data_IF_172999204970
#
_entry.id   IF_172999204970
#
_cell.length_a   1.000
_cell.length_b   1.000
_cell.length_c   1.000
_cell.angle_alpha   90.00
_cell.angle_beta   90.00
_cell.angle_gamma   90.00
#
_symmetry.space_group_name_H-M   'P 1'
#
loop_
_entity.id
_entity.type
_entity.pdbx_description
1 polymer ?
#
# COMPACT_ATOMS: atom_id res chain seq x y z
N UNK A 1 21.53 -3.19 -76.35
CA UNK A 1 21.52 -2.28 -75.45
C UNK A 1 20.99 -3.31 -74.27
N UNK A 2 21.39 -3.15 -73.08
CA UNK A 2 20.78 -4.53 -72.24
C UNK A 2 20.61 -3.58 -70.80
N UNK A 3 19.56 -3.63 -70.30
CA UNK A 3 19.54 -3.01 -69.07
C UNK A 3 19.79 -3.98 -68.11
N UNK A 4 20.26 -3.59 -67.59
CA UNK A 4 20.73 -4.81 -66.00
C UNK A 4 20.16 -3.74 -65.00
N UNK A 5 18.91 -4.50 -65.18
CA UNK A 5 18.25 -3.53 -63.37
C UNK A 5 19.16 -4.45 -61.82
N UNK A 6 19.43 -3.15 -60.97
CA UNK A 6 19.99 -3.68 -60.03
C UNK A 6 18.89 -3.45 -59.01
N UNK A 7 18.14 -4.57 -58.74
CA UNK A 7 17.73 -4.87 -57.38
C UNK A 7 18.50 -4.53 -56.17
N UNK A 8 18.05 -3.50 -55.69
CA UNK A 8 18.54 -3.26 -54.28
C UNK A 8 17.48 -3.53 -53.32
N UNK A 9 17.72 -4.79 -52.64
CA UNK A 9 17.36 -5.64 -51.39
C UNK A 9 17.46 -4.10 -50.04
N UNK A 10 16.19 -3.66 -49.83
CA UNK A 10 16.26 -2.95 -48.24
C UNK A 10 16.11 -4.18 -47.57
N UNK A 11 17.19 -4.05 -47.02
CA UNK A 11 17.23 -4.94 -45.73
C UNK A 11 16.20 -4.12 -44.31
N UNK A 12 15.15 -4.42 -44.39
CA UNK A 12 14.90 -3.84 -42.82
C UNK A 12 15.28 -4.35 -41.34
N UNK A 13 16.16 -3.95 -41.05
CA UNK A 13 16.84 -4.27 -40.04
C UNK A 13 15.94 -3.52 -38.73
N UNK A 14 14.82 -4.57 -38.27
CA UNK A 14 14.04 -4.51 -37.46
C UNK A 14 14.69 -4.51 -36.09
N UNK A 15 15.04 -3.10 -35.46
CA UNK A 15 15.70 -2.96 -34.22
C UNK A 15 14.80 -3.31 -33.12
N UNK A 16 14.98 -4.45 -32.79
CA UNK A 16 14.44 -5.22 -31.64
C UNK A 16 15.21 -4.50 -30.24
N UNK A 17 13.90 -4.53 -29.49
CA UNK A 17 14.19 -3.57 -28.42
C UNK A 17 14.96 -4.91 -27.55
N UNK A 18 16.27 -5.13 -27.59
CA UNK A 18 17.19 -6.26 -26.91
C UNK A 18 18.05 -5.55 -26.99
N UNK A 19 19.13 -5.96 -25.74
CA UNK A 19 20.55 -6.37 -25.96
C UNK A 19 21.07 -6.89 -27.17
N UNK A 20 22.86 -7.05 -26.81
CA UNK A 20 23.41 -7.47 -27.85
C UNK A 20 23.53 -9.48 -27.04
N UNK A 21 22.81 -9.48 -25.84
CA UNK A 21 22.37 -10.83 -25.39
C UNK A 21 21.03 -11.49 -25.31
N UNK A 22 20.11 -10.15 -25.91
CA UNK A 22 18.70 -11.02 -26.65
C UNK A 22 18.20 -10.25 -25.40
N UNK A 23 18.42 -9.73 -24.25
CA UNK A 23 17.73 -8.98 -23.17
C UNK A 23 17.03 -8.00 -23.39
N UNK A 24 15.61 -7.92 -23.01
CA UNK A 24 14.77 -6.26 -23.42
C UNK A 24 15.52 -5.15 -22.63
N UNK A 25 16.08 -4.34 -23.70
CA UNK A 25 16.49 -3.04 -23.13
C UNK A 25 15.33 -2.51 -22.18
N UNK A 26 15.97 -1.62 -21.19
CA UNK A 26 15.33 -0.65 -20.30
C UNK A 26 14.53 0.38 -20.85
N UNK A 27 13.31 0.64 -20.94
CA UNK A 27 12.30 1.06 -21.43
C UNK A 27 11.53 1.29 -20.29
N UNK A 28 10.20 2.47 -21.09
CA UNK A 28 9.00 2.37 -19.80
C UNK A 28 8.17 0.92 -19.65
N UNK A 29 8.68 0.57 -20.77
CA UNK A 29 7.40 -1.19 -20.97
C UNK A 29 7.95 -2.01 -21.22
N UNK A 30 9.39 -2.20 -21.05
CA UNK A 30 10.53 -3.10 -20.89
C UNK A 30 11.88 -3.57 -20.43
N UNK A 31 12.26 -4.43 -19.80
CA UNK A 31 13.08 -4.99 -19.43
C UNK A 31 12.56 -5.45 -18.07
N UNK A 32 14.16 -5.30 -16.81
CA UNK A 32 13.90 -6.14 -15.52
C UNK A 32 14.18 -5.05 -14.45
N UNK A 33 13.89 -5.10 -13.90
CA UNK A 33 14.26 -4.20 -12.35
C UNK A 33 13.92 -4.74 -10.90
N UNK A 34 14.36 -4.10 -10.00
CA UNK A 34 14.37 -4.39 -8.56
C UNK A 34 13.56 -3.52 -7.98
N UNK A 35 12.18 -3.72 -7.02
CA UNK A 35 11.77 -2.64 -6.55
C UNK A 35 11.83 -3.50 -4.89
N UNK A 36 11.72 -2.62 -3.77
CA UNK A 36 11.74 -2.97 -2.12
C UNK A 36 10.43 -2.34 -1.64
N UNK A 37 9.43 -2.82 -1.25
CA UNK A 37 7.93 -2.31 -0.49
C UNK A 37 7.96 -3.01 0.49
N UNK A 38 7.65 -1.81 1.26
CA UNK A 38 6.97 -1.78 3.31
C UNK A 38 6.05 -2.87 2.99
N UNK A 39 6.24 -4.34 3.45
CA UNK A 39 4.98 -5.49 4.08
C UNK A 39 3.88 -4.93 3.95
N UNK A 40 3.38 -4.08 4.70
CA UNK A 40 1.74 -3.56 4.83
C UNK A 40 1.46 -3.26 4.02
N UNK A 41 2.10 -3.06 2.61
CA UNK A 41 1.47 -2.55 1.06
C UNK A 41 1.82 -3.65 0.32
N UNK A 42 1.87 -5.01 0.79
CA UNK A 42 2.01 -6.02 -0.38
C UNK A 42 0.69 -6.37 -1.27
N UNK A 43 -0.31 -6.58 -0.50
CA UNK A 43 -1.80 -6.60 -1.39
C UNK A 43 -1.99 -5.99 -2.80
N UNK A 44 -1.47 -4.52 -2.43
CA UNK A 44 -1.69 -3.26 -3.32
C UNK A 44 -1.04 -3.52 -4.58
N UNK A 45 0.67 -3.53 -4.32
CA UNK A 45 1.86 -4.09 -4.84
C UNK A 45 1.85 -4.95 -6.12
N UNK A 46 1.12 -6.06 -5.05
CA UNK A 46 0.68 -7.23 -5.85
C UNK A 46 0.13 -7.32 -7.13
N UNK A 47 -0.90 -6.75 -6.64
CA UNK A 47 -1.90 -6.30 -8.03
C UNK A 47 -1.31 -5.40 -9.11
N UNK A 48 -0.69 -4.31 -8.80
CA UNK A 48 -0.23 -3.01 -9.27
C UNK A 48 0.65 -4.00 -10.15
N UNK A 49 2.06 -4.59 -9.44
CA UNK A 49 2.79 -5.21 -10.82
C UNK A 49 2.01 -6.84 -11.48
N UNK A 50 1.24 -7.06 -10.81
CA UNK A 50 0.20 -7.95 -12.01
C UNK A 50 -0.12 -7.33 -13.00
N UNK A 51 -1.07 -6.37 -13.00
CA UNK A 51 -1.82 -5.46 -13.97
C UNK A 51 -0.74 -4.68 -14.48
N UNK A 52 0.25 -4.34 -14.29
CA UNK A 52 1.38 -3.62 -15.42
C UNK A 52 1.64 -5.33 -16.34
N UNK A 53 2.36 -5.84 -15.45
CA UNK A 53 3.32 -6.84 -16.64
C UNK A 53 2.16 -7.92 -17.41
N UNK A 54 0.49 -7.68 -16.67
CA UNK A 54 0.05 -8.36 -17.49
C UNK A 54 -0.27 -7.42 -19.14
N UNK A 55 -0.32 -6.41 -19.13
CA UNK A 55 0.26 -4.86 -20.01
C UNK A 55 0.91 -5.62 -21.16
N UNK A 56 2.31 -5.06 -20.35
CA UNK A 56 3.45 -5.00 -20.82
C UNK A 56 4.60 -6.70 -20.60
N UNK A 57 4.41 -7.06 -21.67
CA UNK A 57 4.80 -9.02 -21.58
C UNK A 57 6.17 -9.33 -21.41
N UNK A 58 7.25 -8.09 -21.68
CA UNK A 58 8.45 -8.20 -21.50
C UNK A 58 9.01 -7.12 -20.45
N UNK A 59 8.16 -6.64 -19.77
CA UNK A 59 8.46 -6.15 -18.55
C UNK A 59 8.60 -7.04 -16.80
N UNK A 60 9.84 -6.86 -16.20
CA UNK A 60 9.69 -7.74 -15.26
C UNK A 60 10.15 -7.11 -13.91
N UNK A 61 9.27 -7.07 -12.99
CA UNK A 61 9.67 -6.37 -11.71
C UNK A 61 9.53 -7.21 -10.57
N UNK A 62 10.77 -7.46 -10.24
CA UNK A 62 11.00 -8.37 -8.65
C UNK A 62 10.83 -7.22 -7.86
N UNK A 63 10.05 -8.09 -6.89
CA UNK A 63 9.38 -7.21 -5.68
C UNK A 63 9.98 -8.03 -4.45
N UNK A 64 10.41 -7.26 -3.62
CA UNK A 64 11.13 -7.36 -2.13
C UNK A 64 9.97 -7.21 -1.27
N UNK A 65 9.61 -7.77 -0.40
CA UNK A 65 8.69 -7.21 0.84
C UNK A 65 9.04 -7.24 2.16
N UNK A 66 9.32 -6.05 2.30
CA UNK A 66 11.15 -6.05 3.75
C UNK A 66 9.70 -4.76 5.03
N UNK A 67 10.86 -4.32 5.56
CA UNK A 67 10.58 -3.44 6.22
C UNK A 67 10.54 -1.79 5.79
N UNK A 68 9.87 -0.92 6.14
CA UNK A 68 10.05 0.56 5.25
C UNK A 68 11.07 1.03 5.12
N UNK A 69 11.68 0.81 6.61
CA UNK A 69 13.05 1.69 6.83
C UNK A 69 14.11 0.34 5.88
N UNK A 70 14.09 -0.81 5.73
CA UNK A 70 14.65 -1.74 4.29
C UNK A 70 14.59 -0.96 3.47
N UNK A 71 13.18 -0.86 3.00
CA UNK A 71 12.97 -0.55 1.86
C UNK A 71 13.93 0.86 1.06
N UNK A 72 13.97 2.11 1.92
CA UNK A 72 14.50 3.14 2.00
C UNK A 72 16.09 3.07 1.48
N UNK A 73 16.56 2.16 2.27
CA UNK A 73 18.16 1.71 2.36
C UNK A 73 18.06 0.71 1.29
N UNK A 74 17.78 0.34 0.56
CA UNK A 74 18.25 -0.42 -0.40
C UNK A 74 17.75 0.47 -1.79
N UNK A 75 17.37 1.65 -1.73
CA UNK A 75 17.02 2.46 -2.39
C UNK A 75 18.32 3.45 -1.99
N UNK A 76 18.59 3.69 -0.97
CA UNK A 76 20.08 4.98 -1.32
C UNK A 76 21.37 4.04 -1.69
N UNK A 77 20.88 2.75 -1.55
CA UNK A 77 21.98 1.75 -1.57
C UNK A 77 22.42 1.36 -3.34
N UNK A 78 21.44 1.93 -3.85
CA UNK A 78 21.17 1.29 -5.63
C UNK A 78 20.95 -0.11 -5.69
N UNK A 79 20.27 -0.85 -4.40
CA UNK A 79 20.08 -2.17 -4.62
C UNK A 79 18.56 -2.77 -5.67
N UNK A 80 17.70 -1.37 -5.13
CA UNK A 80 16.42 -1.10 -6.10
C UNK A 80 16.96 0.07 -6.89
N UNK A 81 15.53 -0.07 -7.20
CA UNK A 81 15.14 1.55 -8.88
C UNK A 81 13.80 2.13 -7.85
N UNK A 82 13.14 1.62 -7.35
CA UNK A 82 12.06 1.97 -6.69
C UNK A 82 11.63 1.61 -5.36
N UNK A 83 11.52 2.02 -3.92
CA UNK A 83 10.80 2.05 -2.73
C UNK A 83 9.46 2.16 -2.80
N UNK A 84 8.50 1.73 -2.24
CA UNK A 84 7.37 1.95 -1.89
C UNK A 84 6.80 2.11 -0.52
N UNK A 85 6.94 2.83 -0.31
CA UNK A 85 6.94 3.34 1.61
C UNK A 85 5.70 4.13 1.56
N UNK A 86 5.66 4.88 3.09
CA UNK A 86 4.42 5.09 3.98
C UNK A 86 4.75 6.51 4.37
N UNK A 87 6.07 7.13 3.56
CA UNK A 87 6.65 8.73 4.26
C UNK A 87 7.37 8.79 3.11
N UNK A 88 7.88 10.66 3.14
CA UNK A 88 8.67 10.71 2.14
C UNK A 88 10.19 11.01 2.80
N UNK A 89 11.25 10.97 1.98
CA UNK A 89 12.81 10.89 2.16
C UNK A 89 12.47 11.92 3.51
N UNK A 90 13.46 11.50 4.21
CA UNK A 90 14.28 12.52 5.13
C UNK A 90 15.37 13.29 4.97
N UNK A 91 15.27 14.53 5.24
CA UNK A 91 16.59 15.52 4.71
C UNK A 91 17.82 14.95 4.05
N UNK A 92 18.04 14.21 5.18
CA UNK A 92 19.51 13.52 5.11
C UNK A 92 19.54 12.18 3.90
N UNK A 93 18.32 11.70 4.11
CA UNK A 93 18.31 10.54 2.97
C UNK A 93 17.84 10.99 1.38
N UNK A 94 17.55 12.19 1.70
CA UNK A 94 17.46 13.17 0.06
C UNK A 94 18.85 13.18 -0.26
N UNK A 95 19.37 14.15 0.45
CA UNK A 95 20.64 14.62 0.42
C UNK A 95 21.44 13.54 -0.23
N UNK A 96 21.84 12.48 0.50
CA UNK A 96 22.42 11.02 -0.56
C UNK A 96 22.00 10.87 -1.57
N UNK A 97 20.69 10.74 -2.13
CA UNK A 97 20.25 10.78 -3.62
C UNK A 97 21.01 12.09 -4.27
N UNK A 98 20.58 13.11 -3.56
CA UNK A 98 21.35 14.67 -4.56
C UNK A 98 23.05 14.72 -4.58
N UNK A 99 23.70 14.39 -3.89
CA UNK A 99 24.65 13.55 -3.84
C UNK A 99 25.22 12.96 -4.86
N UNK A 100 24.42 11.43 -5.28
CA UNK A 100 24.50 11.04 -6.36
C UNK A 100 23.58 11.56 -7.55
N UNK A 101 23.75 12.53 -8.03
CA UNK A 101 22.82 13.96 -9.15
C UNK A 101 21.34 12.78 -9.36
N UNK A 102 20.85 12.47 -8.17
CA UNK A 102 19.72 11.51 -8.54
C UNK A 102 18.35 12.67 -7.71
N UNK A 103 17.77 12.87 -8.48
CA UNK A 103 16.86 13.82 -7.70
C UNK A 103 15.64 13.00 -6.95
N UNK A 104 15.62 12.06 -6.97
CA UNK A 104 14.68 11.34 -5.88
C UNK A 104 13.44 10.97 -6.17
N UNK A 105 12.46 11.19 -7.15
CA UNK A 105 11.07 11.69 -7.35
C UNK A 105 10.21 10.59 -6.81
N UNK A 106 9.32 11.55 -5.68
CA UNK A 106 8.21 10.77 -4.84
C UNK A 106 7.10 11.43 -4.98
N UNK A 107 6.38 10.65 -5.43
CA UNK A 107 5.11 10.45 -5.77
C UNK A 107 3.87 9.47 -4.91
N UNK A 108 3.28 10.92 -4.32
CA UNK A 108 2.18 9.68 -3.65
C UNK A 108 1.08 9.38 -4.71
N UNK A 109 0.97 7.92 -4.59
CA UNK A 109 0.07 7.10 -5.19
C UNK A 109 -1.26 6.63 -4.83
N UNK A 110 -1.30 6.85 -3.43
CA UNK A 110 -2.98 6.45 -2.63
C UNK A 110 -2.77 6.87 -1.17
N UNK A 111 -4.22 6.63 -0.49
CA UNK A 111 -4.04 6.60 1.18
C UNK A 111 -4.44 5.69 1.12
N UNK A 112 -3.92 5.18 2.53
CA UNK A 112 -4.63 3.81 2.88
C UNK A 112 -4.98 4.46 4.44
N UNK A 113 -5.43 3.39 5.49
CA UNK A 113 -5.67 2.97 6.51
C UNK A 113 -4.98 2.39 7.29
N UNK A 114 -4.68 2.07 8.67
CA UNK A 114 -4.31 1.28 8.85
C UNK A 114 -5.46 0.96 10.09
N UNK A 115 -5.68 -0.61 9.57
CA UNK A 115 -6.92 -1.23 10.19
C UNK A 115 -6.46 -1.68 11.81
N UNK A 116 -7.50 -1.50 13.04
CA UNK A 116 -7.40 -2.33 14.23
C UNK A 116 -8.61 -3.51 14.12
N UNK A 117 -7.38 -4.34 14.87
CA UNK A 117 -8.45 -5.69 14.39
C UNK A 117 -8.60 -6.80 15.62
N UNK A 118 -9.30 -7.00 16.58
CA UNK A 118 -9.43 -8.26 17.57
C UNK A 118 -9.74 -9.67 17.03
N UNK A 119 -9.84 -10.46 17.74
CA UNK A 119 -10.56 -11.40 17.59
C UNK A 119 -11.95 -11.38 17.51
N UNK A 120 -12.51 -12.37 17.04
CA UNK A 120 -13.74 -12.12 16.31
C UNK A 120 -15.08 -12.31 17.73
N UNK A 121 -14.29 -12.78 18.42
CA UNK A 121 -15.16 -13.19 20.05
C UNK A 121 -14.80 -11.94 21.18
N UNK A 122 -14.17 -11.40 20.52
CA UNK A 122 -13.61 -10.15 21.43
C UNK A 122 -14.86 -9.48 21.84
N UNK A 123 -15.69 -9.19 23.14
CA UNK A 123 -16.81 -8.08 23.15
C UNK A 123 -16.33 -6.84 22.71
N UNK A 124 -15.33 -5.96 22.89
CA UNK A 124 -14.90 -4.73 22.70
C UNK A 124 -14.38 -4.92 21.17
N UNK A 125 -15.13 -3.57 20.19
CA UNK A 125 -15.14 -3.68 18.75
C UNK A 125 -15.18 -1.69 18.61
N UNK A 126 -14.83 -1.52 19.41
CA UNK A 126 -14.66 -0.05 19.12
C UNK A 126 -13.22 0.47 20.41
N UNK A 127 -12.39 1.61 20.43
CA UNK A 127 -11.66 2.26 21.13
C UNK A 127 -11.66 4.19 20.65
N UNK A 128 -11.17 4.30 21.69
CA UNK A 128 -11.01 5.74 21.42
C UNK A 128 -9.86 6.38 22.02
N UNK A 129 -9.55 7.39 20.93
CA UNK A 129 -7.98 8.06 20.72
C UNK A 129 -7.16 7.87 21.85
N UNK A 130 -7.65 8.35 22.71
CA UNK A 130 -7.08 8.33 24.11
C UNK A 130 -6.86 6.64 24.50
N UNK A 131 -7.91 6.37 24.62
CA UNK A 131 -7.77 4.70 25.16
C UNK A 131 -6.37 3.59 24.28
N UNK A 132 -6.28 4.63 22.86
CA UNK A 132 -5.10 3.74 22.17
C UNK A 132 -3.91 3.99 22.48
N UNK A 133 -4.08 5.44 22.93
CA UNK A 133 -2.61 6.61 23.06
C UNK A 133 -2.40 5.76 24.14
N UNK A 134 -2.89 5.60 25.65
CA UNK A 134 -3.16 5.19 26.93
C UNK A 134 -2.40 3.51 26.94
N UNK A 135 -2.71 2.47 25.80
CA UNK A 135 -2.34 1.66 25.77
C UNK A 135 -0.86 1.28 25.22
N UNK A 136 -0.43 2.65 24.15
CA UNK A 136 0.60 2.51 23.15
C UNK A 136 1.71 3.08 24.43
N UNK A 137 1.46 3.77 25.16
CA UNK A 137 2.21 4.64 25.96
C UNK A 137 2.90 3.98 27.42
N UNK A 138 1.88 2.54 27.44
CA UNK A 138 2.16 1.54 28.34
C UNK A 138 1.75 1.98 29.34
N UNK A 139 0.53 2.59 29.78
CA UNK A 139 -0.12 3.22 30.93
C UNK A 139 -1.86 2.44 30.70
N UNK A 140 -1.72 1.50 30.02
CA UNK A 140 -3.01 0.51 30.00
C UNK A 140 -2.46 -1.02 29.43
N UNK A 141 -1.88 -1.59 30.48
CA UNK A 141 -1.75 -3.09 30.49
C UNK A 141 -2.67 -4.00 30.08
N UNK A 142 -3.91 -4.13 31.09
CA UNK A 142 -4.72 -4.95 30.89
C UNK A 142 -6.16 -4.37 29.78
N UNK A 143 -7.09 -5.31 29.18
CA UNK A 143 -8.04 -4.96 29.10
C UNK A 143 -9.15 -4.05 29.94
N UNK A 144 -9.32 -4.58 31.45
CA UNK A 144 -10.12 -3.66 32.29
C UNK A 144 -9.67 -2.11 32.67
N UNK A 145 -8.69 -2.04 32.37
CA UNK A 145 -7.60 -0.75 32.34
C UNK A 145 -8.49 0.26 30.71
N UNK A 146 -8.74 -0.15 30.06
CA UNK A 146 -9.53 0.84 28.89
C UNK A 146 -11.05 0.23 29.26
N UNK A 147 -11.50 -0.90 29.67
CA UNK A 147 -12.78 -1.42 29.43
C UNK A 147 -12.95 -1.77 31.05
N UNK A 148 -13.71 -1.09 31.61
CA UNK A 148 -13.82 -1.94 33.19
C UNK A 148 -14.24 -3.02 33.31
N UNK A 149 -15.45 -3.23 32.76
CA UNK A 149 -16.26 -4.72 32.83
C UNK A 149 -15.70 -5.34 32.01
N UNK A 150 -14.30 -5.93 31.22
CA UNK A 150 -14.06 -6.67 30.09
C UNK A 150 -13.33 -7.87 31.13
N UNK A 151 -13.31 -9.01 30.47
CA UNK A 151 -12.92 -9.96 31.50
C UNK A 151 -11.83 -10.41 31.02
N UNK A 152 -10.98 -9.76 29.73
CA UNK A 152 -9.82 -10.10 28.91
C UNK A 152 -9.10 -9.88 29.73
N UNK A 153 -7.68 -10.78 29.56
CA UNK A 153 -6.52 -10.51 30.87
C UNK A 153 -5.69 -9.21 30.00
N UNK A 154 -4.43 -9.71 30.08
CA UNK A 154 -3.21 -8.81 30.05
C UNK A 154 -3.04 -8.35 28.00
N UNK A 155 -3.40 -6.83 28.08
CA UNK A 155 -3.41 -6.50 26.56
C UNK A 155 -2.17 -7.08 25.72
N UNK A 156 -2.56 -7.63 24.40
CA UNK A 156 -1.16 -7.58 23.77
C UNK A 156 -1.46 -6.91 22.19
N UNK A 157 -0.20 -5.91 22.25
CA UNK A 157 -0.62 -4.85 20.67
C UNK A 157 0.55 -5.81 19.82
N UNK A 158 -0.27 -6.25 18.41
CA UNK A 158 0.51 -6.82 17.70
C UNK A 158 0.92 -6.15 16.33
N UNK A 159 2.43 -5.92 15.74
CA UNK A 159 2.39 -4.86 14.44
C UNK A 159 3.07 -6.14 13.77
N UNK A 160 3.28 -5.61 12.01
CA UNK A 160 4.32 -6.96 10.99
C UNK A 160 5.21 -6.70 11.96
N UNK A 161 6.38 -5.50 11.53
CA UNK A 161 7.62 -5.40 11.21
C UNK A 161 7.97 -4.15 12.73
N UNK A 162 9.56 -4.67 13.30
CA UNK A 162 9.77 -3.11 14.55
C UNK A 162 10.15 -2.13 13.52
N UNK A 163 10.59 -2.32 12.47
CA UNK A 163 10.58 -0.94 11.41
C UNK A 163 9.87 -1.06 10.23
N UNK A 164 9.21 -1.69 10.00
CA UNK A 164 7.66 -1.14 9.21
C UNK A 164 7.23 0.08 9.51
N UNK A 165 6.63 0.64 8.02
CA UNK A 165 5.51 1.89 8.29
C UNK A 165 4.29 2.07 9.35
N UNK A 166 3.95 1.00 9.61
CA UNK A 166 2.98 0.68 10.47
C UNK A 166 4.09 1.36 11.84
N UNK A 167 4.58 1.07 12.23
CA UNK A 167 4.88 1.05 13.67
C UNK A 167 5.74 2.15 13.65
N UNK A 168 6.25 2.67 12.71
CA UNK A 168 7.03 4.16 12.34
C UNK A 168 5.63 5.26 12.66
N UNK A 169 4.67 5.14 11.75
CA UNK A 169 3.70 6.25 11.46
C UNK A 169 3.17 6.07 13.03
N UNK A 170 2.41 4.99 13.72
CA UNK A 170 2.28 5.12 15.36
C UNK A 170 3.05 5.45 16.00
N UNK A 171 4.51 5.68 16.08
CA UNK A 171 5.35 6.47 16.52
C UNK A 171 5.39 7.72 16.76
N UNK A 172 5.69 7.79 15.42
CA UNK A 172 5.72 9.80 14.95
C UNK A 172 4.13 10.01 15.25
N UNK A 173 3.44 9.71 14.93
CA UNK A 173 1.48 9.96 15.45
C UNK A 173 1.80 10.47 16.87
N UNK A 174 2.23 9.71 17.54
CA UNK A 174 1.95 9.57 19.27
C UNK A 174 3.16 10.36 20.04
N UNK A 175 4.20 10.75 19.28
CA UNK A 175 5.22 11.14 19.61
C UNK A 175 6.10 10.16 20.92
N UNK A 176 5.98 8.67 20.68
CA UNK A 176 6.36 7.62 21.32
C UNK A 176 8.04 7.15 20.93
N UNK A 177 9.09 7.32 22.09
CA UNK A 177 10.52 6.96 21.74
C UNK A 177 10.42 5.46 21.86
N UNK A 178 9.71 4.87 22.78
CA UNK A 178 9.59 3.02 22.28
C UNK A 178 8.30 2.76 22.31
N UNK A 179 8.18 1.83 21.73
CA UNK A 179 6.49 0.94 22.46
C UNK A 179 7.35 0.54 23.78
N UNK A 180 5.99 -0.27 24.45
CA UNK A 180 6.29 -0.77 25.51
C UNK A 180 5.76 -1.82 25.50
N UNK A 181 6.08 -3.23 26.58
CA UNK A 181 6.34 -4.54 26.41
C UNK A 181 5.44 -5.51 26.06
N UNK A 182 4.46 -4.36 25.94
CA UNK A 182 2.91 -5.50 25.23
C UNK A 182 3.18 -5.54 24.23
N UNK A 183 4.01 -5.10 23.13
CA UNK A 183 3.84 -4.43 21.94
C UNK A 183 4.89 -5.90 21.31
N UNK A 184 4.10 -6.35 20.35
CA UNK A 184 4.96 -7.42 19.81
C UNK A 184 4.88 -7.46 18.23
N UNK A 185 6.62 -7.82 17.75
CA UNK A 185 6.45 -8.13 15.92
C UNK A 185 6.19 -9.21 15.85
N UNK A 186 5.16 -9.83 14.81
CA UNK A 186 4.74 -11.46 14.25
C UNK A 186 5.41 -11.26 12.68
N UNK A 187 6.07 -10.45 11.75
CA UNK A 187 7.22 -10.16 10.95
C UNK A 187 6.28 -10.42 9.77
N UNK A 188 4.94 -10.19 9.82
CA UNK A 188 4.21 -9.83 8.51
C UNK A 188 2.55 -9.45 8.63
N UNK A 189 2.20 -8.99 8.21
CA UNK A 189 0.60 -8.83 8.31
C UNK A 189 -0.23 -10.03 8.29
N UNK A 190 -0.17 -10.59 7.60
CA UNK A 190 -0.65 -12.21 7.94
C UNK A 190 -0.21 -13.06 9.05
N UNK A 191 0.69 -12.68 9.65
CA UNK A 191 1.06 -13.40 10.85
C UNK A 191 0.32 -12.39 12.34
N UNK A 192 0.64 -11.47 11.87
CA UNK A 192 -0.49 -10.58 12.78
C UNK A 192 -1.86 -10.77 12.72
N UNK A 193 -2.43 -11.08 11.70
CA UNK A 193 -3.84 -11.79 11.50
C UNK A 193 -3.71 -13.44 12.07
N UNK A 194 -2.69 -13.78 11.87
CA UNK A 194 -3.51 -15.63 12.58
C UNK A 194 -2.91 -15.57 13.90
N UNK A 195 -2.02 -14.39 14.67
CA UNK A 195 -2.00 -14.56 16.02
C UNK A 195 -2.73 -13.99 16.70
N UNK A 196 -3.93 -12.17 15.74
CA UNK A 196 -4.92 -12.17 16.25
C UNK A 196 -6.24 -12.54 16.59
N UNK A 197 -6.42 -14.33 15.50
CA UNK A 197 -7.20 -15.02 15.42
C UNK A 197 -6.71 -16.01 16.87
N UNK A 198 -5.62 -16.26 17.71
CA UNK A 198 -5.65 -17.47 18.42
C UNK A 198 -5.53 -16.51 19.49
N UNK A 199 -6.10 -15.69 19.81
CA UNK A 199 -5.29 -14.46 21.06
C UNK A 199 -6.88 -13.60 21.30
N UNK A 200 -7.89 -14.18 22.09
CA UNK A 200 -8.65 -13.10 22.15
C UNK A 200 -8.28 -11.56 23.10
N UNK A 201 -7.51 -11.61 23.81
CA UNK A 201 -7.02 -10.26 24.23
C UNK A 201 -5.58 -9.53 23.87
N UNK A 202 -5.39 -10.29 21.94
CA UNK A 202 -4.97 -8.99 20.98
C UNK A 202 -5.26 -8.08 20.49
N UNK A 203 -4.65 -7.09 20.47
CA UNK A 203 -5.56 -5.83 19.27
C UNK A 203 -3.88 -5.81 18.08
N UNK A 204 -4.22 -6.45 16.85
CA UNK A 204 -3.63 -6.31 15.68
C UNK A 204 -3.60 -4.81 14.78
N UNK A 205 -2.63 -4.35 14.66
CA UNK A 205 -2.55 -3.43 13.39
C UNK A 205 -1.94 -3.63 12.01
N UNK A 206 -2.83 -3.92 11.28
CA UNK A 206 -2.38 -3.99 9.97
C UNK A 206 -2.61 -3.06 8.83
N UNK A 207 -2.14 -3.25 7.27
CA UNK A 207 -2.40 -2.02 6.10
C UNK A 207 -3.87 -2.32 5.97
N UNK A 208 -4.44 -1.41 5.58
CA UNK A 208 -6.05 -1.68 5.28
C UNK A 208 -6.06 -2.62 4.16
N UNK A 209 -5.54 -2.73 3.07
CA UNK A 209 -5.45 -3.51 1.85
C UNK A 209 -5.17 -4.86 1.90
N UNK A 210 -4.78 -5.56 3.33
CA UNK A 210 -5.11 -6.76 3.72
C UNK A 210 -6.21 -7.69 3.98
N UNK A 211 -7.53 -6.52 4.10
CA UNK A 211 -8.48 -6.96 4.25
C UNK A 211 -9.88 -6.34 3.59
N UNK A 212 -9.67 -5.70 2.82
CA UNK A 212 -10.28 -4.94 2.15
C UNK A 212 -10.62 -4.83 0.67
N UNK A 213 -10.04 -5.81 -0.09
CA UNK A 213 -10.20 -5.86 -1.41
C UNK A 213 -11.25 -7.51 -1.46
N UNK A 214 -12.65 -7.17 -1.92
CA UNK A 214 -13.80 -8.37 -1.46
C UNK A 214 -13.42 -9.57 -2.48
N UNK A 215 -12.48 -9.13 -3.26
CA UNK A 215 -12.61 -10.09 -4.61
C UNK A 215 -11.21 -11.27 -4.02
N UNK A 216 -10.52 -10.63 -2.77
CA UNK A 216 -9.68 -11.60 -2.61
C UNK A 216 -9.62 -12.33 -1.65
N UNK A 217 -9.57 -13.52 -1.83
CA UNK A 217 -9.77 -14.68 -1.00
C UNK A 217 -9.34 -14.64 0.35
N UNK A 218 -7.77 -14.33 0.30
CA UNK A 218 -7.44 -14.30 1.51
C UNK A 218 -7.83 -13.15 2.91
N UNK A 219 -8.24 -12.07 2.18
CA UNK A 219 -9.13 -10.45 2.95
C UNK A 219 -10.01 -11.44 3.15
N UNK A 220 -10.81 -12.11 2.33
CA UNK A 220 -12.01 -12.93 2.95
C UNK A 220 -12.23 -14.13 3.86
N UNK A 221 -10.84 -14.30 4.19
CA UNK A 221 -10.59 -15.44 5.17
C UNK A 221 -10.48 -15.16 6.26
N UNK A 222 -9.15 -13.85 6.36
CA UNK A 222 -9.25 -13.06 7.36
C UNK A 222 -10.23 -12.50 7.83
N UNK A 223 -10.95 -11.84 7.34
CA UNK A 223 -12.28 -11.19 8.00
C UNK A 223 -13.17 -12.35 8.76
N UNK A 224 -13.17 -13.69 8.42
CA UNK A 224 -14.19 -14.88 8.73
C UNK A 224 -13.21 -14.82 10.50
N UNK A 225 -12.30 -14.33 10.63
CA UNK A 225 -11.30 -14.90 11.75
C UNK A 225 -10.97 -14.28 12.31
N UNK A 226 -11.23 -12.87 12.33
CA UNK A 226 -11.29 -11.62 13.29
C UNK A 226 -11.79 -10.42 12.70
N UNK A 227 -12.47 -9.13 13.46
CA UNK A 227 -12.98 -7.98 13.41
C UNK A 227 -12.33 -7.16 13.71
N UNK A 228 -12.60 -6.29 12.47
CA UNK A 228 -12.19 -4.34 12.45
C UNK A 228 -12.99 -4.08 13.65
N UNK A 229 -11.92 -3.26 14.32
CA UNK A 229 -12.49 -2.22 15.34
C UNK A 229 -13.05 -0.69 14.41
N UNK A 230 -13.66 -0.05 15.49
CA UNK A 230 -13.56 0.97 15.08
C UNK A 230 -13.33 2.24 16.30
N UNK A 231 -12.57 3.42 15.86
CA UNK A 231 -11.88 4.31 16.48
C UNK A 231 -12.25 5.76 16.46
N UNK A 232 -12.52 6.46 17.82
CA UNK A 232 -12.60 7.67 17.37
C UNK A 232 -11.68 8.63 17.44
N UNK A 233 -11.80 10.26 16.84
CA UNK A 233 -10.44 10.95 16.39
C UNK A 233 -9.93 11.58 17.65
N UNK A 234 -9.41 12.41 17.83
CA UNK A 234 -8.41 12.69 18.95
C UNK A 234 -9.22 14.11 19.54
N UNK A 235 -10.31 14.36 18.68
CA UNK A 235 -11.12 15.45 19.15
C UNK A 235 -12.69 15.44 18.90
N UNK A 236 -13.19 14.36 18.06
CA UNK A 236 -14.08 13.76 18.08
C UNK A 236 -14.72 12.34 18.61
N UNK A 237 -15.49 12.32 18.91
CA UNK A 237 -16.71 11.23 19.63
C UNK A 237 -17.13 10.00 18.89
N UNK A 238 -16.98 10.18 17.12
CA UNK A 238 -17.33 9.90 16.24
C UNK A 238 -16.68 8.63 15.82
N UNK A 239 -17.12 7.41 16.23
CA UNK A 239 -16.37 6.09 16.11
C UNK A 239 -16.42 5.45 14.39
N UNK A 240 -15.01 5.49 13.94
CA UNK A 240 -15.08 5.18 12.34
C UNK A 240 -13.93 3.72 12.43
N UNK A 241 -15.14 3.31 10.98
CA UNK A 241 -13.45 2.06 10.58
C UNK A 241 -13.12 2.86 9.39
N UNK A 242 -11.95 1.91 9.13
CA UNK A 242 -11.24 2.29 8.01
C UNK A 242 -11.66 2.25 6.80
N UNK A 243 -13.22 2.63 6.43
CA UNK A 243 -13.72 2.93 5.21
C UNK A 243 -13.07 3.86 4.59
N UNK A 244 -13.04 3.79 2.81
CA UNK A 244 -12.73 4.76 2.17
C UNK A 244 -13.14 6.32 2.01
N UNK A 245 -14.24 6.37 2.16
CA UNK A 245 -14.92 7.63 2.47
C UNK A 245 -14.42 8.26 3.60
N UNK A 246 -14.27 8.05 4.65
CA UNK A 246 -13.49 8.58 5.79
C UNK A 246 -12.29 8.31 5.10
N UNK A 247 -11.33 8.09 5.40
CA UNK A 247 -9.91 8.08 4.88
C UNK A 247 -9.90 9.65 3.69
N UNK A 248 -10.40 8.96 2.56
CA UNK A 248 -11.03 10.41 1.57
C UNK A 248 -11.46 11.63 2.35
N UNK A 249 -11.56 11.86 3.40
CA UNK A 249 -12.69 12.95 4.28
C UNK A 249 -11.33 13.65 4.63
N UNK A 250 -10.52 12.31 5.33
CA UNK A 250 -9.58 13.01 6.17
C UNK A 250 -10.16 12.99 7.58
N UNK A 251 -10.60 12.27 7.82
CA UNK A 251 -11.88 11.77 9.12
C UNK A 251 -10.99 10.67 9.75
N UNK A 252 -10.94 9.87 9.19
CA UNK A 252 -9.82 8.32 9.89
C UNK A 252 -8.90 8.63 10.31
N UNK A 253 -8.58 8.34 12.02
CA UNK A 253 -7.31 9.25 12.54
C UNK A 253 -5.85 8.20 12.13
N UNK A 254 -6.07 6.67 11.28
CA UNK A 254 -5.10 6.16 11.29
C UNK A 254 -4.82 6.11 9.82
N UNK A 255 -4.45 7.32 8.94
CA UNK A 255 -4.75 7.43 7.69
C UNK A 255 -3.25 7.68 7.08
N UNK A 256 -2.83 6.93 6.15
CA UNK A 256 -1.00 7.48 5.97
C UNK A 256 -1.01 7.29 4.44
N UNK A 257 -0.08 8.31 3.53
CA UNK A 257 0.07 7.96 2.23
C UNK A 257 0.63 6.88 1.69
N UNK A 258 0.61 6.38 0.66
CA UNK A 258 1.48 5.42 0.18
C UNK A 258 2.09 6.34 -1.04
N UNK A 259 3.37 6.21 -1.29
CA UNK A 259 4.44 6.54 -1.70
C UNK A 259 5.84 5.83 -2.25
N UNK A 260 5.41 6.26 -3.99
CA UNK A 260 6.20 5.74 -4.56
C UNK A 260 7.84 6.80 -4.72
N UNK A 261 8.93 6.05 -4.19
CA UNK A 261 10.45 6.91 -4.46
C UNK A 261 10.85 5.94 -5.55
N UNK A 262 11.09 6.87 -6.32
CA UNK A 262 12.40 6.35 -7.72
C UNK A 262 13.60 7.00 -7.85
N UNK A 263 15.05 6.14 -7.49
CA UNK A 263 15.46 6.07 -7.67
C UNK A 263 16.27 6.52 -9.39
N UNK A 264 15.78 6.39 -10.52
CA UNK A 264 15.78 6.63 -11.66
C UNK A 264 16.40 7.65 -12.19
N UNK A 265 17.88 7.94 -12.61
CA UNK A 265 18.12 9.09 -13.35
C UNK A 265 17.90 9.54 -14.48
N UNK A 266 17.09 8.70 -15.37
CA UNK A 266 16.41 8.59 -16.71
C UNK A 266 15.05 7.47 -16.53
N UNK A 267 14.39 7.91 -17.85
CA UNK A 267 13.37 7.08 -18.57
C UNK A 267 13.56 5.51 -18.33
N UNK A 268 13.10 4.70 -17.55
CA UNK A 268 13.10 3.32 -17.53
C UNK A 268 12.31 2.60 -17.31
N UNK A 269 12.44 1.36 -16.94
CA UNK A 269 11.18 0.43 -16.63
C UNK A 269 10.50 1.22 -14.75
N UNK A 270 11.25 1.35 -14.41
CA UNK A 270 10.55 2.50 -13.16
C UNK A 270 9.59 3.39 -13.11
N UNK A 271 10.00 4.28 -14.28
CA UNK A 271 9.69 5.47 -14.43
C UNK A 271 8.35 4.54 -14.98
N UNK A 272 8.47 3.95 -16.43
CA UNK A 272 6.88 3.54 -16.59
C UNK A 272 6.05 2.82 -15.56
N UNK A 273 6.47 2.43 -14.62
CA UNK A 273 5.71 1.23 -13.62
C UNK A 273 5.11 2.27 -12.99
N UNK A 274 5.98 3.23 -12.29
CA UNK A 274 5.18 4.71 -11.77
C UNK A 274 4.24 5.40 -12.29
N UNK A 275 4.81 5.39 -13.46
CA UNK A 275 3.58 6.42 -14.58
C UNK A 275 2.48 5.57 -14.52
N UNK A 276 2.38 4.15 -14.64
CA UNK A 276 1.20 3.22 -14.66
C UNK A 276 0.41 3.12 -13.17
N UNK A 277 1.45 3.39 -12.53
CA UNK A 277 0.39 2.77 -10.99
C UNK A 277 -0.20 4.46 -11.25
N UNK A 278 0.26 5.84 -10.93
CA UNK A 278 -0.56 6.72 -10.92
C UNK A 278 -1.56 7.32 -12.21
N UNK A 279 -1.34 5.96 -13.53
CA UNK A 279 -2.52 6.40 -14.45
C UNK A 279 -3.93 5.72 -14.23
N UNK A 280 -4.80 6.69 -14.90
CA UNK A 280 -6.13 6.15 -14.39
C UNK A 280 -6.45 4.35 -14.29
N UNK A 281 -5.71 3.76 -15.10
CA UNK A 281 -5.58 2.07 -14.85
C UNK A 281 -5.33 1.56 -13.53
N UNK A 282 -3.90 1.98 -13.15
CA UNK A 282 -3.41 1.83 -11.43
C UNK A 282 -4.45 2.32 -10.72
N UNK A 283 -4.44 3.41 -10.73
CA UNK A 283 -5.77 3.89 -9.94
C UNK A 283 -6.79 3.33 -9.57
N UNK A 284 -7.41 2.63 -10.67
CA UNK A 284 -8.95 1.45 -10.04
C UNK A 284 -8.09 0.46 -9.40
N UNK A 285 -7.04 -0.03 -9.93
CA UNK A 285 -6.32 -1.04 -8.71
C UNK A 285 -6.26 -0.63 -7.34
N UNK A 286 -6.33 0.52 -7.36
CA UNK A 286 -5.85 1.40 -6.10
C UNK A 286 -7.51 1.30 -5.52
N UNK A 287 -8.07 1.58 -6.33
CA UNK A 287 -9.83 1.59 -5.21
C UNK A 287 -10.40 0.47 -5.59
N UNK A 288 -10.19 -0.57 -6.45
CA UNK A 288 -10.81 -1.89 -6.32
C UNK A 288 -9.89 -2.50 -4.58
N UNK A 289 -8.77 -2.37 -4.69
CA UNK A 289 -7.84 -2.80 -3.27
C UNK A 289 -8.34 -2.22 -1.59
N UNK A 290 -9.96 -1.06 -2.30
CA UNK A 290 -9.99 -0.68 -0.95
C UNK A 290 -9.44 0.32 -0.28
N UNK A 291 -8.04 0.94 -1.08
CA UNK A 291 -7.90 2.16 -0.82
C UNK A 291 -8.12 3.24 -1.36
N UNK A 292 -7.85 4.61 -1.14
CA UNK A 292 -8.19 5.81 -1.57
C UNK A 292 -7.02 6.30 -2.79
N UNK A 293 -7.42 6.65 -4.11
CA UNK A 293 -6.81 6.95 -5.07
C UNK A 293 -6.10 8.19 -4.83
N UNK A 294 -4.83 8.38 -5.35
CA UNK A 294 -4.06 9.47 -4.87
C UNK A 294 -5.02 10.95 -6.49
N UNK A 295 -5.63 10.23 -7.61
CA UNK A 295 -6.57 11.25 -8.31
C UNK A 295 -7.71 10.12 -8.54
N UNK A 296 -8.46 10.77 -8.76
CA UNK A 296 -9.70 10.15 -8.80
C UNK A 296 -10.29 9.34 -10.54
N UNK A 297 -10.13 7.88 -10.24
CA UNK A 297 -10.48 7.32 -11.91
C UNK A 297 -11.74 8.04 -12.41
N UNK A 298 -11.95 8.71 -13.57
CA UNK A 298 -12.72 9.59 -14.74
C UNK A 298 -13.47 8.28 -14.85
N UNK A 299 -14.62 8.40 -14.22
CA UNK A 299 -15.75 7.26 -15.13
C UNK A 299 -16.37 8.01 -16.13
N UNK A 300 -16.74 7.85 -17.43
CA UNK A 300 -17.57 8.49 -18.47
C UNK A 300 -18.69 7.66 -18.50
N UNK A 301 -19.53 8.41 -17.49
CA UNK A 301 -21.51 7.68 -17.63
C UNK A 301 -21.85 8.32 -18.90
N UNK A 302 -22.62 7.33 -19.91
CA UNK A 302 -23.03 8.15 -21.09
C UNK A 302 -24.56 7.79 -20.45
N UNK A 303 -25.39 8.94 -20.02
CA UNK A 303 -26.78 8.94 -19.65
C UNK A 303 -27.92 9.06 -20.99
N UNK A 304 -28.12 7.54 -20.90
CA UNK A 304 -28.74 7.88 -22.24
C UNK A 304 -30.16 8.21 -22.00
N UNK A 305 -30.94 9.79 -22.00
CA UNK A 305 -31.60 10.29 -21.34
C UNK A 305 -33.13 9.99 -22.46
N UNK A 306 -33.43 8.31 -22.87
CA UNK A 306 -34.54 8.00 -23.15
C UNK A 306 -35.75 8.87 -22.77
N UNK A 307 -36.50 9.40 -23.00
CA UNK A 307 -37.56 10.25 -22.19
C UNK A 307 -38.73 8.91 -21.68
N UNK A 308 -38.72 9.33 -20.19
CA UNK A 308 -39.88 8.28 -19.97
C UNK A 308 -41.36 8.23 -20.28
N UNK A 309 -41.75 7.35 -20.86
CA UNK A 309 -42.84 7.01 -21.37
C UNK A 309 -43.86 6.89 -20.59
N UNK A 310 -44.72 7.92 -20.35
CA UNK A 310 -45.97 8.37 -19.51
C UNK A 310 -46.45 6.90 -19.59
N UNK A 311 -46.93 6.29 -18.65
CA UNK A 311 -48.09 5.52 -18.61
C UNK A 311 -49.23 5.91 -18.78
N UNK A 312 -50.02 6.34 -19.74
CA UNK A 312 -51.46 6.29 -19.64
C UNK A 312 -51.97 4.88 -19.02
N UNK A 313 -52.58 5.35 -18.05
CA UNK A 313 -53.84 3.97 -17.78
C UNK A 313 -55.14 4.81 -17.97
N UNK A 314 -55.69 3.80 -19.10
CA UNK A 314 -56.85 3.49 -19.39
C UNK A 314 -58.01 2.80 -18.48
#
# INVERSE_FOLDING_TARGET
>A
MKYTGLLLAIVLFSCGNRDKKGNPLDTPTTGTISIAVDESLRPLMEAEVQGFEGIYKDAHIKTTYTSEKQSIEDLLKDSVRLAVVTRKLYPFEKQTLDSAHISGAQVVVAREGIALIVHNENPDSVITWQQLTRILEGKASQWKDVYPTSALGGLQVVFDHPQSGIVRYITDTLHLKTLPPICFAAATNEAVVDHVAKTKNAIGLIGLSWISDKDDPAANRFLKTVKVMAISGPADDEYLKPYKAYIALKKYPLSREVIIISREARTGLGSGFLSYVASDKGQRIVLKSGLVPAKAPVRLVQINREPLKKIVKD
#
